data_IF_063859843403
#
_entry.id   IF_063859843403
#
_cell.length_a   1.000
_cell.length_b   1.000
_cell.length_c   1.000
_cell.angle_alpha   90.00
_cell.angle_beta   90.00
_cell.angle_gamma   90.00
#
_symmetry.space_group_name_H-M   'P 1'
#
loop_
_entity.id
_entity.type
_entity.pdbx_description
1 polymer ?
#
# COMPACT_ATOMS: atom_id res chain seq x y z
N UNK A 1 -22.33 10.89 0.88
CA UNK A 1 -22.96 11.13 -0.22
C UNK A 1 -22.21 9.66 -0.95
N UNK A 2 -23.05 8.92 -1.67
CA UNK A 2 -22.40 8.33 -2.46
C UNK A 2 -21.86 8.34 -3.57
N UNK A 3 -20.43 7.95 -3.89
CA UNK A 3 -19.57 8.40 -5.11
C UNK A 3 -20.16 7.58 -6.42
N UNK A 4 -20.35 8.06 -7.28
CA UNK A 4 -20.90 7.88 -8.43
C UNK A 4 -19.73 6.61 -8.70
N UNK A 5 -20.67 5.77 -9.62
CA UNK A 5 -20.00 4.49 -10.18
C UNK A 5 -19.09 4.19 -10.91
N UNK A 6 -18.63 5.76 -11.59
CA UNK A 6 -17.78 5.58 -12.95
C UNK A 6 -16.09 6.22 -12.44
N UNK A 7 -15.34 6.53 -11.32
CA UNK A 7 -14.91 6.37 -11.10
C UNK A 7 -14.12 6.51 -9.82
N UNK A 8 -13.27 5.35 -9.61
CA UNK A 8 -12.82 4.19 -8.15
C UNK A 8 -11.56 5.64 -8.27
N UNK A 9 -11.54 6.34 -7.15
CA UNK A 9 -10.29 7.38 -6.62
C UNK A 9 -9.60 5.45 -6.31
N UNK A 10 -8.22 6.46 -6.43
CA UNK A 10 -7.72 5.51 -5.27
C UNK A 10 -7.54 5.49 -4.23
N UNK A 11 -8.45 6.00 -3.54
CA UNK A 11 -8.46 5.54 -1.92
C UNK A 11 -9.43 4.65 -1.86
N UNK A 12 -10.49 5.09 -3.19
CA UNK A 12 -11.91 3.89 -3.01
C UNK A 12 -10.75 2.56 -3.36
N UNK A 13 -10.13 2.53 -4.13
CA UNK A 13 -9.79 1.29 -4.38
C UNK A 13 -9.02 0.70 -3.10
N UNK A 14 -8.23 1.28 -2.89
CA UNK A 14 -7.70 0.66 -1.48
C UNK A 14 -8.58 0.30 -0.12
N UNK A 15 -9.35 1.42 -0.15
CA UNK A 15 -10.56 0.73 0.96
C UNK A 15 -11.60 0.03 0.49
N UNK A 16 -11.38 -0.60 -1.11
CA UNK A 16 -12.17 -1.63 -1.50
C UNK A 16 -11.60 -3.17 -0.85
N UNK A 17 -10.33 -2.77 -0.70
CA UNK A 17 -9.51 -4.05 -0.27
C UNK A 17 -9.22 -3.69 0.94
N UNK A 18 -8.82 -2.87 1.60
CA UNK A 18 -8.47 -2.98 3.09
C UNK A 18 -9.68 -3.16 4.15
N UNK A 19 -10.66 -2.49 3.33
CA UNK A 19 -11.96 -3.01 4.33
C UNK A 19 -12.32 -4.04 5.02
N UNK A 20 -11.68 -5.39 3.83
CA UNK A 20 -11.71 -6.77 4.33
C UNK A 20 -11.12 -6.69 5.95
N UNK A 21 -9.80 -6.34 6.39
CA UNK A 21 -9.68 -6.02 7.35
C UNK A 21 -9.91 -5.34 8.58
N UNK A 22 -11.05 -4.55 8.45
CA UNK A 22 -11.67 -3.74 9.49
C UNK A 22 -10.78 -2.08 9.02
N UNK A 23 -10.22 -1.88 8.46
CA UNK A 23 -9.26 -1.04 7.90
C UNK A 23 -9.69 0.20 7.02
N UNK A 24 -9.72 1.70 7.81
CA UNK A 24 -10.40 2.36 6.46
C UNK A 24 -9.28 3.80 5.88
N UNK A 25 -8.98 3.96 5.19
CA UNK A 25 -7.99 5.18 4.89
C UNK A 25 -8.60 6.07 4.43
N UNK A 26 -8.13 7.46 5.63
CA UNK A 26 -9.53 8.84 4.81
C UNK A 26 -8.04 9.82 5.01
N UNK A 27 -6.72 9.21 4.64
CA UNK A 27 -5.84 10.25 4.41
C UNK A 27 -4.21 9.35 3.84
N UNK A 28 -4.42 9.90 2.61
CA UNK A 28 -3.16 8.79 1.81
C UNK A 28 -2.22 9.91 1.90
N UNK A 29 -1.82 10.98 2.59
CA UNK A 29 -0.79 11.83 2.57
C UNK A 29 0.12 10.92 3.85
N UNK A 30 -0.54 10.62 4.51
CA UNK A 30 0.20 10.18 5.84
C UNK A 30 -0.37 8.58 5.71
N UNK A 31 -1.32 8.12 6.26
CA UNK A 31 -1.37 6.67 6.44
C UNK A 31 -0.64 6.01 6.31
N UNK A 32 0.12 5.51 4.65
CA UNK A 32 0.91 4.71 4.16
C UNK A 32 2.78 4.95 4.80
N UNK A 33 3.04 6.01 5.09
CA UNK A 33 4.15 6.29 5.57
C UNK A 33 4.96 5.04 6.48
N UNK A 34 4.14 4.32 6.84
CA UNK A 34 4.79 3.02 8.11
C UNK A 34 5.06 1.43 7.12
N UNK A 35 4.41 1.62 6.19
CA UNK A 35 4.61 0.61 4.93
C UNK A 35 3.42 -0.41 5.44
N UNK A 36 2.75 -0.77 6.54
CA UNK A 36 1.87 -1.54 7.65
C UNK A 36 0.44 -1.95 6.26
N UNK A 37 -0.10 -1.01 6.00
CA UNK A 37 -0.99 -0.50 4.99
C UNK A 37 -0.37 -1.19 3.39
N UNK A 38 0.59 -0.70 3.04
CA UNK A 38 1.14 -1.24 1.99
C UNK A 38 1.22 -2.80 2.03
N UNK A 39 1.71 -3.13 2.55
CA UNK A 39 2.05 -4.91 3.24
C UNK A 39 0.79 -5.46 3.11
N UNK A 40 -0.31 -4.88 4.08
CA UNK A 40 -2.00 -5.37 4.09
C UNK A 40 -2.70 -5.36 2.52
N UNK A 41 -2.48 -4.12 1.92
CA UNK A 41 -3.03 -4.09 0.80
C UNK A 41 -2.19 -5.03 -0.06
N UNK A 42 -0.84 -5.49 -0.34
CA UNK A 42 -0.39 -6.04 -1.29
C UNK A 42 -1.11 -7.53 -1.32
N UNK A 43 -0.75 -8.26 -0.03
CA UNK A 43 -1.02 -9.22 0.74
C UNK A 43 -2.78 -9.39 -0.03
N UNK A 44 -3.63 -8.72 -0.11
CA UNK A 44 -5.34 -8.81 0.08
C UNK A 44 -5.10 -8.87 -1.65
N UNK A 45 -4.14 -8.41 -2.49
CA UNK A 45 -4.36 -8.26 -4.02
C UNK A 45 -3.68 -9.32 -4.22
N UNK A 46 -2.52 -10.09 -3.80
CA UNK A 46 -1.94 -10.81 -4.35
C UNK A 46 -2.43 -12.03 -3.64
N UNK A 47 -3.50 -12.48 -2.67
CA UNK A 47 -3.64 -13.43 -2.15
C UNK A 47 -3.17 -14.31 -1.15
N UNK A 48 -2.14 -13.32 -0.63
CA UNK A 48 -0.72 -14.36 0.46
C UNK A 48 -1.24 -13.20 1.83
N UNK A 49 -0.46 -14.03 2.78
CA UNK A 49 -0.49 -13.36 3.82
C UNK A 49 1.12 -13.13 4.05
N UNK A 50 1.80 -12.14 4.67
CA UNK A 50 2.62 -11.69 5.07
C UNK A 50 2.98 -12.12 6.30
N UNK A 51 3.88 -13.73 6.61
CA UNK A 51 3.61 -13.61 8.27
C UNK A 51 4.50 -12.43 9.16
N UNK A 52 3.83 -12.57 10.43
CA UNK A 52 4.14 -11.28 11.24
C UNK A 52 5.76 -10.85 11.94
N UNK A 53 6.69 -11.85 11.87
CA UNK A 53 7.72 -12.16 11.87
C UNK A 53 8.96 -11.07 10.91
N UNK A 54 8.02 -10.88 9.83
CA UNK A 54 9.02 -10.36 8.47
C UNK A 54 8.74 -8.83 8.61
N UNK A 55 7.51 -8.20 9.34
CA UNK A 55 7.52 -6.78 9.39
C UNK A 55 6.90 -6.45 10.91
N UNK A 56 6.88 -4.88 10.99
CA UNK A 56 6.66 -4.37 12.23
C UNK A 56 5.00 -3.84 11.81
N UNK A 57 3.78 -4.45 12.92
CA UNK A 57 2.68 -4.35 12.70
C UNK A 57 2.43 -2.80 13.72
N UNK A 58 3.53 -2.27 14.71
CA UNK A 58 3.77 -1.11 15.11
C UNK A 58 4.98 -0.77 15.31
N UNK A 59 5.33 -0.19 13.99
CA UNK A 59 6.91 0.17 14.09
C UNK A 59 6.23 2.09 14.56
N UNK A 60 7.71 2.07 15.80
CA UNK A 60 8.05 3.21 16.29
C UNK A 60 9.28 3.54 15.97
N UNK A 61 9.93 3.16 15.16
CA UNK A 61 11.41 3.40 14.95
C UNK A 61 11.37 4.26 12.98
N UNK A 62 12.45 5.19 12.67
CA UNK A 62 12.27 5.22 10.84
C UNK A 62 12.56 3.83 10.62
N UNK A 63 13.55 3.19 11.18
CA UNK A 63 13.87 1.62 10.66
C UNK A 63 13.39 1.04 10.63
N UNK A 64 12.33 0.74 11.20
CA UNK A 64 11.32 -0.04 11.25
C UNK A 64 10.29 -0.07 10.23
N UNK A 65 9.92 1.79 10.12
CA UNK A 65 9.13 1.87 8.64
C UNK A 65 9.61 2.12 7.60
N UNK A 66 11.08 2.23 7.44
CA UNK A 66 11.98 1.81 6.33
C UNK A 66 11.47 0.24 6.08
N UNK A 67 12.45 -0.69 7.07
CA UNK A 67 12.25 -2.32 6.74
C UNK A 67 10.80 -2.16 6.11
N UNK A 68 9.67 -2.29 6.61
CA UNK A 68 8.44 -2.02 6.15
C UNK A 68 7.90 -1.82 4.49
N UNK A 69 8.28 -0.67 4.53
CA UNK A 69 7.82 0.09 3.17
C UNK A 69 9.62 -0.85 2.15
N UNK A 70 10.16 -0.85 2.64
CA UNK A 70 11.44 -1.62 1.34
C UNK A 70 10.81 -2.76 1.07
N UNK A 71 10.42 -3.69 2.10
CA UNK A 71 9.65 -5.25 2.46
C UNK A 71 8.78 -5.40 0.83
N UNK A 72 7.54 -4.32 1.21
CA UNK A 72 6.23 -4.26 0.23
C UNK A 72 6.94 -3.50 -0.94
N UNK A 73 7.75 -3.15 -1.13
CA UNK A 73 8.32 -2.73 -2.84
C UNK A 73 9.09 -4.12 -3.19
N UNK A 74 9.72 -4.66 -2.78
CA UNK A 74 10.48 -6.01 -2.94
C UNK A 74 8.81 -7.20 -3.15
N UNK A 75 8.70 -7.02 -2.83
CA UNK A 75 6.37 -7.88 -2.89
C UNK A 75 6.52 -7.31 -4.10
N UNK A 76 6.12 -6.47 -4.69
CA UNK A 76 5.96 -5.46 -5.30
C UNK A 76 6.43 -5.60 -6.89
N UNK A 77 7.77 -6.15 -6.99
CA UNK A 77 8.82 -6.51 -7.84
C UNK A 77 8.98 -7.94 -8.05
N UNK A 78 8.68 -8.94 -6.75
CA UNK A 78 8.50 -10.28 -6.85
C UNK A 78 7.32 -10.64 -7.73
N UNK A 79 6.35 -9.78 -7.76
CA UNK A 79 4.99 -9.73 -7.94
C UNK A 79 4.89 -9.26 -9.49
N UNK A 80 6.19 -9.33 -10.20
CA UNK A 80 6.83 -8.45 -11.69
C UNK A 80 6.35 -7.40 -12.00
N UNK A 81 6.38 -6.36 -11.15
CA UNK A 81 5.64 -5.00 -11.35
C UNK A 81 7.63 -4.33 -11.78
N UNK A 82 7.24 -3.84 -12.58
CA UNK A 82 8.53 -2.69 -12.91
C UNK A 82 8.50 -1.55 -12.35
N UNK A 83 8.30 -1.13 -11.47
CA UNK A 83 8.63 0.18 -10.90
C UNK A 83 9.79 0.64 -9.93
N UNK A 84 10.29 1.75 -9.73
CA UNK A 84 11.42 2.27 -9.30
C UNK A 84 10.24 3.00 -7.73
N UNK A 85 10.56 2.52 -6.43
CA UNK A 85 10.62 3.63 -5.20
C UNK A 85 11.24 3.94 -4.84
N UNK A 86 11.70 4.86 -4.05
CA UNK A 86 12.66 4.98 -2.28
C UNK A 86 11.98 4.60 -1.36
N UNK A 87 11.67 3.81 -0.30
CA UNK A 87 11.55 3.55 0.87
C UNK A 87 11.34 5.21 1.65
N UNK A 88 12.53 5.52 1.80
CA UNK A 88 12.41 6.85 2.19
C UNK A 88 11.37 8.12 2.10
N UNK A 89 11.01 8.49 0.82
CA UNK A 89 10.31 9.50 0.19
C UNK A 89 8.99 9.08 0.79
N UNK A 90 9.23 7.42 0.70
CA UNK A 90 7.08 7.32 1.42
C UNK A 90 7.08 7.27 2.94
N UNK A 91 8.43 6.95 3.95
CA UNK A 91 7.92 7.08 5.44
C UNK A 91 8.67 8.99 5.49
N UNK A 92 9.05 9.34 4.63
CA UNK A 92 8.51 10.70 4.42
C UNK A 92 7.91 11.72 4.49
N UNK A 93 7.00 11.24 4.25
CA UNK A 93 5.26 11.13 3.41
C UNK A 93 5.08 12.20 2.16
N UNK A 94 6.13 11.84 1.69
CA UNK A 94 6.40 12.31 0.10
C UNK A 94 4.63 11.83 -0.79
N UNK A 95 3.73 12.49 -0.80
CA UNK A 95 2.71 12.46 -1.58
C UNK A 95 3.07 11.95 -2.82
N UNK A 96 3.79 12.26 -4.24
CA UNK A 96 4.03 11.76 -4.87
C UNK A 96 4.15 10.57 -5.13
N UNK A 97 5.73 10.00 -4.18
CA UNK A 97 5.74 8.72 -3.96
C UNK A 97 4.91 7.72 -4.08
N UNK A 98 3.76 8.18 -2.64
CA UNK A 98 3.00 7.13 -2.48
C UNK A 98 2.10 6.92 -3.48
N UNK A 99 1.72 7.77 -3.90
CA UNK A 99 0.71 8.14 -4.92
C UNK A 99 0.74 6.97 -6.03
N UNK A 100 2.42 7.33 -6.56
CA UNK A 100 2.76 6.65 -7.69
C UNK A 100 3.18 4.90 -7.23
N UNK A 101 2.91 4.39 -6.01
CA UNK A 101 3.06 3.17 -5.57
C UNK A 101 1.75 2.49 -6.06
N UNK A 102 0.67 3.40 -5.10
CA UNK A 102 -0.76 3.09 -5.32
C UNK A 102 -1.52 3.20 -6.50
N UNK A 103 -0.68 3.75 -7.44
CA UNK A 103 -1.44 4.07 -8.68
C UNK A 103 -0.79 2.75 -9.97
N UNK A 104 0.35 2.29 -9.10
CA UNK A 104 0.92 1.28 -10.12
C UNK A 104 0.34 -0.21 -9.36
N UNK A 105 -0.26 -0.16 -8.43
CA UNK A 105 -1.08 -1.42 -7.90
C UNK A 105 -2.23 -1.40 -8.26
N UNK A 106 -2.85 0.17 -8.53
CA UNK A 106 -4.12 0.54 -9.18
C UNK A 106 -4.26 -0.35 -10.74
N UNK A 107 -3.23 0.35 -11.38
CA UNK A 107 -2.90 -0.54 -12.62
C UNK A 107 -3.12 -1.55 -12.95
N UNK A 108 -2.23 -2.66 -12.09
CA UNK A 108 -1.78 -3.92 -12.46
C UNK A 108 -3.54 -4.60 -11.85
N UNK A 109 -4.78 -4.21 -10.63
CA UNK A 109 -5.19 -4.35 -10.36
C UNK A 109 -6.35 -4.55 -10.55
N UNK A 110 -6.79 -3.28 -11.08
CA UNK A 110 -7.93 -2.45 -11.76
C UNK A 110 -9.08 -3.78 -12.88
N UNK A 111 -8.35 -4.76 -12.99
CA UNK A 111 -9.04 -5.82 -13.68
C UNK A 111 -9.40 -6.85 -13.33
N UNK A 112 -9.28 -7.26 -11.96
CA UNK A 112 -9.18 -8.41 -11.27
C UNK A 112 -10.46 -8.05 -10.57
N UNK A 113 -11.79 -8.88 -11.05
CA UNK A 113 -13.07 -8.15 -10.62
C UNK A 113 -13.01 -8.93 -8.82
#
# INVERSE_FOLDING_TARGET
>A
MPTSPYFISLQGFVNKHLSKLNVEVTDLDSQFHDGVYLIFLLGLLEGFFVPLYQFYITPGSKDQKLHNVALAIDLMRDSGMKFYAKPEDVVQKDLKSTLRILYSLFQKFKSVK
#
